data_IF_286174112582
#
_entry.id   IF_286174112582
#
_cell.length_a   1.000
_cell.length_b   1.000
_cell.length_c   1.000
_cell.angle_alpha   90.00
_cell.angle_beta   90.00
_cell.angle_gamma   90.00
#
_symmetry.space_group_name_H-M   'P 1'
#
loop_
_entity.id
_entity.type
_entity.pdbx_description
1 polymer ?
#
# COMPACT_ATOMS: atom_id res chain seq x y z
N UNK A 1 -15.14 -13.16 23.30
CA UNK A 1 -15.24 -12.26 24.00
C UNK A 1 -14.24 -10.81 24.23
N UNK A 2 -14.19 -10.60 23.72
CA UNK A 2 -13.19 -9.58 23.24
C UNK A 2 -13.49 -8.46 24.56
N UNK A 3 -12.93 -8.53 26.03
CA UNK A 3 -12.50 -8.01 26.96
C UNK A 3 -12.37 -6.39 26.17
N UNK A 4 -12.70 -5.51 26.09
CA UNK A 4 -12.12 -4.15 26.51
C UNK A 4 -11.16 -3.49 27.10
N UNK A 5 -10.25 -3.56 26.56
CA UNK A 5 -8.82 -3.42 27.47
C UNK A 5 -8.86 -1.95 27.48
N UNK A 6 -9.27 -1.99 29.15
CA UNK A 6 -8.92 -0.85 30.01
C UNK A 6 -7.51 -0.52 29.89
N UNK A 7 -7.05 0.50 29.10
CA UNK A 7 -5.73 1.66 29.54
C UNK A 7 -5.12 1.42 31.04
N UNK A 8 -4.13 0.29 31.01
CA UNK A 8 -3.68 0.06 32.23
C UNK A 8 -2.14 1.01 32.01
N UNK A 9 -2.57 2.12 33.06
CA UNK A 9 -1.22 3.03 33.24
C UNK A 9 0.13 2.32 34.06
N UNK A 10 1.11 2.09 33.41
CA UNK A 10 2.31 1.70 34.42
C UNK A 10 2.21 0.46 34.19
N UNK A 11 1.74 -0.34 32.61
CA UNK A 11 1.98 -1.72 32.85
C UNK A 11 3.61 -2.56 32.37
N UNK A 12 4.44 -1.61 32.25
CA UNK A 12 5.74 -1.78 32.05
C UNK A 12 6.45 -1.73 33.09
N UNK A 13 7.60 -2.79 33.72
CA UNK A 13 8.81 -1.94 34.69
C UNK A 13 10.03 -2.92 33.70
N UNK A 14 11.57 -2.60 34.74
CA UNK A 14 12.73 -2.77 34.45
C UNK A 14 12.97 -3.93 35.39
N UNK A 15 13.67 -5.05 35.11
CA UNK A 15 14.32 -5.46 36.03
C UNK A 15 15.77 -5.01 36.73
N UNK A 16 16.60 -5.11 37.52
CA UNK A 16 17.91 -5.39 37.84
C UNK A 16 18.79 -5.68 36.68
N UNK A 17 18.81 -5.80 35.50
CA UNK A 17 19.49 -6.21 34.38
C UNK A 17 18.89 -5.25 33.37
N UNK A 18 17.84 -4.50 33.67
CA UNK A 18 17.66 -3.57 32.47
C UNK A 18 16.24 -3.99 31.75
N UNK A 19 16.22 -5.18 31.43
CA UNK A 19 14.82 -5.96 30.76
C UNK A 19 13.63 -5.62 30.87
N UNK A 20 12.99 -5.04 30.03
CA UNK A 20 11.63 -4.55 30.16
C UNK A 20 10.13 -5.82 30.56
N UNK A 21 10.08 -5.74 31.36
CA UNK A 21 8.58 -6.86 32.14
C UNK A 21 7.36 -6.29 31.67
N UNK A 22 6.74 -6.57 31.04
CA UNK A 22 5.08 -6.39 31.32
C UNK A 22 4.58 -7.25 32.72
N UNK A 23 3.56 -6.42 33.12
CA UNK A 23 2.91 -6.64 34.49
C UNK A 23 2.24 -7.77 34.45
N UNK A 24 1.71 -8.37 33.34
CA UNK A 24 1.22 -9.92 33.12
C UNK A 24 2.33 -10.76 33.22
N UNK A 25 3.27 -10.80 32.80
CA UNK A 25 4.60 -11.82 33.26
C UNK A 25 5.43 -11.27 34.51
N UNK A 26 4.99 -10.52 35.35
CA UNK A 26 5.82 -10.21 36.34
C UNK A 26 5.65 -10.75 38.27
N UNK A 27 6.51 -11.16 38.88
CA UNK A 27 6.72 -11.57 40.14
C UNK A 27 6.54 -11.32 41.22
N UNK A 28 5.81 -11.08 42.67
CA UNK A 28 6.15 -10.76 43.41
C UNK A 28 7.57 -10.81 44.20
N UNK A 29 8.35 -12.09 43.95
CA UNK A 29 9.42 -12.48 43.67
C UNK A 29 10.87 -11.61 43.55
N UNK A 30 10.36 -10.46 42.54
CA UNK A 30 11.73 -9.49 42.07
C UNK A 30 11.24 -8.56 42.30
N UNK A 31 12.66 -7.67 41.55
CA UNK A 31 12.45 -5.79 42.15
C UNK A 31 12.46 -5.53 40.59
N UNK A 32 11.60 -4.40 40.53
CA UNK A 32 11.36 -3.79 39.42
C UNK A 32 11.76 -2.27 39.66
N UNK A 33 12.26 -1.35 38.31
CA UNK A 33 12.45 -0.02 38.86
C UNK A 33 11.69 0.15 37.63
N UNK A 34 11.03 1.62 37.74
CA UNK A 34 10.33 2.63 36.51
C UNK A 34 11.45 3.03 35.90
N UNK A 35 11.15 2.69 34.04
CA UNK A 35 12.17 2.87 33.20
C UNK A 35 12.29 4.19 33.00
N UNK A 36 11.50 5.49 33.67
CA UNK A 36 12.00 7.33 33.81
C UNK A 36 12.05 7.34 34.73
N UNK A 37 12.08 7.56 35.94
CA UNK A 37 12.45 7.92 37.36
C UNK A 37 13.40 7.10 38.11
N UNK A 38 13.78 5.87 37.50
CA UNK A 38 14.49 4.86 38.14
C UNK A 38 13.70 4.81 39.89
N UNK A 39 12.83 4.75 40.37
CA UNK A 39 12.53 4.52 41.39
C UNK A 39 11.81 2.83 41.68
N UNK A 40 11.56 2.27 42.76
CA UNK A 40 10.93 1.15 42.93
C UNK A 40 9.82 1.17 42.53
N UNK A 41 8.96 -0.02 42.15
CA UNK A 41 8.33 -0.59 41.47
C UNK A 41 7.38 -1.64 42.13
N UNK A 42 5.91 -1.78 43.01
CA UNK A 42 5.71 -3.09 43.40
C UNK A 42 4.56 -3.34 42.18
N UNK A 43 4.54 -4.81 41.59
CA UNK A 43 3.74 -5.64 40.94
C UNK A 43 2.62 -5.56 41.70
N UNK A 44 1.58 -4.84 41.49
CA UNK A 44 0.38 -4.99 41.99
C UNK A 44 -0.59 -6.07 40.78
N UNK A 45 -0.72 -7.40 41.40
CA UNK A 45 -1.03 -8.42 41.05
C UNK A 45 -2.70 -8.79 41.14
N UNK A 46 -3.45 -8.01 41.33
CA UNK A 46 -5.17 -8.17 42.03
C UNK A 46 -5.84 -9.14 41.15
N UNK A 47 -6.34 -9.51 41.85
CA UNK A 47 -7.62 -10.66 40.66
C UNK A 47 -8.75 -10.22 40.08
N UNK A 48 -9.06 -9.04 40.58
CA UNK A 48 -10.41 -8.24 40.22
C UNK A 48 -9.57 -6.97 39.69
N UNK A 49 -9.15 -6.10 39.76
CA UNK A 49 -8.61 -4.53 39.34
C UNK A 49 -7.23 -5.16 38.36
N UNK A 50 -7.45 -4.11 37.55
CA UNK A 50 -6.14 -4.14 36.35
C UNK A 50 -5.01 -4.20 37.06
N UNK A 51 -3.84 -5.66 36.67
CA UNK A 51 -2.81 -5.72 36.97
C UNK A 51 -2.05 -4.60 36.80
N UNK A 52 -1.39 -3.49 37.33
CA UNK A 52 0.04 -2.55 36.92
C UNK A 52 1.05 -2.70 37.71
N UNK A 53 1.46 -1.44 37.82
CA UNK A 53 3.21 -1.57 38.77
C UNK A 53 2.61 -0.20 39.32
N UNK A 54 2.88 0.22 40.57
CA UNK A 54 2.60 1.12 41.09
C UNK A 54 4.17 1.37 42.08
N UNK A 55 4.19 2.80 41.89
CA UNK A 55 5.33 3.87 42.44
C UNK A 55 5.59 3.63 43.81
N UNK A 56 6.29 3.39 44.59
CA UNK A 56 6.79 3.57 46.06
C UNK A 56 7.53 4.98 46.07
N UNK A 57 6.27 6.05 46.37
CA UNK A 57 6.16 7.08 46.46
C UNK A 57 7.16 8.24 45.61
N UNK A 58 7.10 8.08 44.81
CA UNK A 58 7.53 9.08 43.72
C UNK A 58 6.83 9.86 42.65
N UNK A 59 7.47 11.54 42.28
CA UNK A 59 6.71 12.13 41.37
C UNK A 59 7.26 11.46 40.34
N UNK A 60 7.01 10.99 39.51
CA UNK A 60 6.96 10.15 37.91
C UNK A 60 5.74 10.92 37.05
N UNK A 61 6.13 11.17 35.93
CA UNK A 61 5.92 12.00 35.07
C UNK A 61 5.04 11.12 34.48
N UNK A 62 3.81 10.85 33.65
CA UNK A 62 3.19 9.50 32.87
C UNK A 62 3.99 9.66 31.52
N UNK A 63 4.24 10.83 30.91
CA UNK A 63 4.87 11.60 29.69
C UNK A 63 6.12 10.64 29.98
N UNK A 64 6.86 11.32 30.66
CA UNK A 64 8.29 10.55 30.66
C UNK A 64 8.58 8.68 30.91
N UNK A 65 7.22 8.71 31.89
CA UNK A 65 7.33 6.85 31.74
C UNK A 65 7.15 6.40 30.78
N UNK A 66 6.48 7.27 29.42
CA UNK A 66 5.82 6.48 27.86
C UNK A 66 7.17 6.52 27.05
N UNK A 67 7.50 8.00 27.24
CA UNK A 67 9.11 8.08 26.23
C UNK A 67 9.81 7.13 26.57
N UNK A 68 10.49 6.82 27.91
CA UNK A 68 11.80 5.99 28.12
C UNK A 68 11.18 4.55 28.30
N UNK A 69 9.83 4.47 28.43
CA UNK A 69 9.48 2.36 28.13
C UNK A 69 9.45 2.27 26.70
N UNK A 70 8.77 3.17 25.39
CA UNK A 70 8.86 2.63 24.50
C UNK A 70 10.08 3.05 24.25
N UNK A 71 11.00 3.88 24.01
CA UNK A 71 12.49 3.56 23.43
C UNK A 71 12.91 2.47 23.98
N UNK A 72 12.66 2.24 25.30
CA UNK A 72 14.02 0.79 25.77
C UNK A 72 13.27 -0.36 25.18
N UNK A 73 12.02 -0.38 24.79
CA UNK A 73 11.06 -1.80 23.94
C UNK A 73 11.58 -1.79 22.67
N UNK A 74 11.77 -0.56 22.08
CA UNK A 74 12.55 -0.37 20.63
C UNK A 74 14.06 -0.90 20.89
N UNK A 75 14.82 -0.53 21.45
CA UNK A 75 16.31 -0.74 21.71
C UNK A 75 16.15 -2.33 21.70
N UNK A 76 15.75 -3.02 23.04
CA UNK A 76 16.05 -3.98 23.32
C UNK A 76 15.62 -5.05 22.30
N UNK A 77 13.71 -4.89 21.45
CA UNK A 77 13.55 -5.25 20.20
C UNK A 77 14.98 -5.83 19.16
N UNK A 78 15.00 -4.49 18.52
CA UNK A 78 16.23 -4.33 17.75
C UNK A 78 17.53 -4.98 17.69
N UNK A 79 17.94 -5.01 19.17
CA UNK A 79 19.31 -6.08 19.71
C UNK A 79 18.78 -7.44 19.45
N UNK A 80 17.69 -7.68 20.06
CA UNK A 80 17.11 -9.20 20.02
C UNK A 80 16.51 -9.95 18.92
N UNK A 81 15.88 -8.79 18.36
CA UNK A 81 15.17 -9.55 17.09
C UNK A 81 16.42 -9.57 15.40
N UNK A 82 16.72 -10.20 14.86
CA UNK A 82 17.50 -10.75 13.40
C UNK A 82 16.38 -9.69 12.62
N UNK A 83 15.23 -9.99 12.80
CA UNK A 83 13.90 -9.54 11.55
C UNK A 83 13.27 -8.46 12.35
N UNK A 84 13.51 -6.94 12.12
CA UNK A 84 12.53 -5.86 12.41
C UNK A 84 11.80 -5.20 11.04
N UNK A 85 10.90 -5.68 10.75
CA UNK A 85 9.83 -5.06 9.26
C UNK A 85 9.42 -3.53 9.72
N UNK A 86 9.76 -2.88 8.24
CA UNK A 86 9.53 -1.87 7.97
C UNK A 86 8.75 -1.39 6.91
N UNK A 87 7.41 -1.64 6.98
CA UNK A 87 6.62 -0.74 5.79
C UNK A 87 6.32 0.10 5.26
N UNK A 88 6.85 0.69 4.44
CA UNK A 88 7.30 2.58 3.89
C UNK A 88 6.38 2.61 2.85
N UNK A 89 5.85 3.57 2.49
CA UNK A 89 5.33 3.68 1.14
C UNK A 89 6.11 4.37 0.32
N UNK A 90 6.63 3.90 -0.87
CA UNK A 90 7.65 4.58 -2.26
C UNK A 90 6.60 4.56 -3.42
N UNK A 91 7.36 5.38 -4.67
CA UNK A 91 6.87 5.30 -5.24
C UNK A 91 6.56 4.40 -6.43
N UNK A 92 5.64 4.05 -7.20
CA UNK A 92 5.94 3.04 -8.20
C UNK A 92 5.13 4.25 -9.15
N UNK A 93 5.86 3.61 -10.44
CA UNK A 93 5.78 4.26 -12.02
C UNK A 93 4.94 2.99 -12.94
N UNK A 94 3.95 2.77 -13.30
CA UNK A 94 3.41 2.40 -14.47
C UNK A 94 3.89 2.33 -15.69
N UNK A 95 4.53 1.30 -16.00
CA UNK A 95 4.87 1.47 -17.64
C UNK A 95 4.48 0.12 -18.63
N UNK A 96 3.17 0.21 -18.58
CA UNK A 96 2.68 -0.83 -19.23
C UNK A 96 2.78 -0.87 -20.39
N UNK A 97 3.53 -1.88 -21.08
CA UNK A 97 3.64 -2.35 -22.07
C UNK A 97 2.90 -2.53 -23.57
N UNK A 98 1.77 -2.73 -22.75
CA UNK A 98 0.41 -3.01 -23.78
C UNK A 98 -0.45 -1.12 -23.51
N UNK A 99 0.12 -0.16 -23.53
CA UNK A 99 -0.51 1.04 -23.02
C UNK A 99 -1.26 1.29 -24.34
N UNK A 100 -1.15 0.73 -25.38
CA UNK A 100 -2.08 0.76 -26.72
C UNK A 100 -3.32 0.15 -26.83
N UNK A 101 -3.79 -0.92 -25.48
CA UNK A 101 -4.74 -1.20 -25.46
C UNK A 101 -5.57 -0.43 -24.79
N UNK A 102 -5.18 0.44 -24.16
CA UNK A 102 -6.11 1.37 -23.84
C UNK A 102 -6.70 2.59 -24.54
N UNK A 103 -6.29 2.67 -26.04
CA UNK A 103 -6.55 2.93 -27.34
C UNK A 103 -6.34 5.07 -27.43
N UNK A 104 -5.02 4.77 -26.63
CA UNK A 104 -4.35 6.44 -26.32
C UNK A 104 -5.12 7.44 -24.94
N UNK A 105 -5.58 6.37 -24.40
CA UNK A 105 -5.78 6.79 -22.88
C UNK A 105 -5.03 6.71 -21.98
N UNK A 106 -4.35 5.96 -22.22
CA UNK A 106 -2.99 5.44 -21.44
C UNK A 106 -2.36 7.30 -20.68
N UNK A 107 -2.19 7.15 -19.46
CA UNK A 107 -1.69 8.22 -18.72
C UNK A 107 -0.17 7.61 -18.07
N UNK A 108 1.06 7.87 -17.97
CA UNK A 108 2.10 7.41 -17.11
C UNK A 108 1.16 7.57 -15.28
N UNK A 109 1.14 6.39 -14.65
CA UNK A 109 0.40 6.69 -13.36
C UNK A 109 1.89 6.84 -12.44
N UNK A 110 1.75 7.43 -11.25
CA UNK A 110 2.44 7.97 -10.62
C UNK A 110 1.46 7.03 -9.01
N UNK A 111 1.81 6.52 -7.65
CA UNK A 111 1.18 5.57 -6.79
C UNK A 111 2.44 5.56 -5.93
N UNK A 112 1.56 5.64 -4.65
CA UNK A 112 2.05 4.97 -3.52
C UNK A 112 2.30 3.80 -3.42
N UNK A 113 3.23 2.82 -3.28
CA UNK A 113 3.10 1.13 -2.92
C UNK A 113 3.72 0.94 -1.50
N UNK A 114 3.21 -0.11 -0.84
CA UNK A 114 3.72 -0.29 0.07
C UNK A 114 5.07 -0.88 -0.44
N UNK A 115 6.22 -0.97 0.91
CA UNK A 115 7.31 -1.32 0.10
C UNK A 115 7.83 -1.92 1.69
N UNK A 116 7.97 -3.55 2.14
CA UNK A 116 8.97 -4.09 3.73
C UNK A 116 10.40 -3.83 3.11
N UNK A 117 11.20 -3.31 4.23
CA UNK A 117 12.51 -3.46 4.62
C UNK A 117 12.37 -4.00 5.66
N UNK A 118 13.56 -4.92 5.80
CA UNK A 118 14.03 -5.61 7.28
C UNK A 118 15.52 -4.56 7.60
N UNK A 119 14.71 -3.59 8.90
CA UNK A 119 15.80 -2.49 9.77
C UNK A 119 17.14 -3.22 9.78
N UNK A 120 17.10 -4.08 10.44
CA UNK A 120 18.65 -4.66 10.98
C UNK A 120 19.28 -5.29 9.52
N UNK A 121 18.69 -5.32 8.41
CA UNK A 121 19.40 -5.34 7.37
C UNK A 121 20.29 -3.44 6.73
N UNK A 122 19.28 -2.92 6.84
CA UNK A 122 19.93 -1.62 6.71
C UNK A 122 20.16 -0.79 7.55
N UNK A 123 20.64 -1.45 8.96
CA UNK A 123 21.47 -0.82 10.30
C UNK A 123 22.12 -2.06 11.06
N UNK A 124 22.94 -2.34 11.19
CA UNK A 124 23.44 -3.92 12.00
C UNK A 124 23.92 -3.44 13.21
N UNK A 125 24.00 -1.78 13.44
CA UNK A 125 24.20 -1.61 15.04
C UNK A 125 23.01 -0.51 15.11
N UNK A 126 22.79 -0.44 16.57
CA UNK A 126 21.68 0.14 17.87
C UNK A 126 22.69 0.74 18.89
N UNK A 127 22.82 1.93 19.45
CA UNK A 127 22.83 2.61 20.26
C UNK A 127 22.00 3.51 20.70
N UNK A 128 21.38 3.34 22.24
CA UNK A 128 20.41 3.98 22.88
C UNK A 128 21.46 5.31 23.48
N UNK A 129 20.44 6.43 23.14
CA UNK A 129 20.57 7.75 23.76
C UNK A 129 21.97 8.50 23.15
N UNK A 130 22.51 7.78 22.00
CA UNK A 130 24.12 7.86 21.70
C UNK A 130 23.98 9.95 20.77
N UNK A 131 25.18 10.31 21.10
CA UNK A 131 25.38 11.40 20.90
C UNK A 131 25.99 11.55 19.25
N UNK A 132 25.51 11.43 18.22
CA UNK A 132 25.73 11.87 17.38
C UNK A 132 26.69 13.14 16.52
N UNK A 133 27.86 12.62 16.56
CA UNK A 133 28.87 13.66 16.41
C UNK A 133 29.35 14.44 15.23
N UNK A 134 28.58 14.60 13.82
CA UNK A 134 28.16 14.68 12.66
C UNK A 134 27.18 16.00 12.71
N UNK A 135 26.23 15.75 13.39
CA UNK A 135 24.94 16.92 13.47
C UNK A 135 24.78 17.19 14.94
N UNK A 136 25.14 16.91 15.87
CA UNK A 136 25.29 17.34 17.43
C UNK A 136 24.20 17.28 17.75
N UNK A 137 23.40 15.95 17.46
CA UNK A 137 22.01 15.76 17.96
C UNK A 137 22.26 14.17 19.01
N UNK A 138 21.37 14.37 19.95
CA UNK A 138 21.55 13.04 20.78
C UNK A 138 19.68 12.49 20.37
N UNK A 139 19.65 11.18 19.46
CA UNK A 139 18.38 10.66 19.25
C UNK A 139 18.16 9.68 20.39
N UNK A 140 16.98 9.27 20.28
CA UNK A 140 16.19 8.24 21.43
C UNK A 140 17.15 7.28 21.56
N UNK A 141 17.19 6.58 20.02
CA UNK A 141 17.82 5.62 19.28
C UNK A 141 18.32 5.53 18.02
N UNK A 142 20.10 5.58 18.03
CA UNK A 142 20.88 6.10 17.14
C UNK A 142 21.20 4.34 16.02
N UNK A 143 20.59 4.43 14.90
CA UNK A 143 20.96 3.33 14.17
C UNK A 143 21.81 3.45 13.38
N UNK A 144 23.11 2.91 12.85
CA UNK A 144 24.22 2.84 12.32
C UNK A 144 24.56 1.06 11.55
N UNK A 145 25.50 1.37 10.15
CA UNK A 145 25.92 0.42 9.33
C UNK A 145 27.47 0.67 9.74
N UNK A 146 27.92 -0.63 10.61
CA UNK A 146 29.55 -0.97 10.51
C UNK A 146 30.13 -0.56 9.22
N UNK A 147 29.18 -0.99 8.00
CA UNK A 147 29.98 -0.95 6.30
C UNK A 147 30.02 0.46 6.00
N UNK A 148 28.73 1.32 6.46
CA UNK A 148 28.85 2.01 5.26
C UNK A 148 28.82 4.01 6.37
N UNK A 149 28.17 5.07 6.04
CA UNK A 149 28.10 6.28 6.99
C UNK A 149 26.33 6.30 7.07
N UNK A 150 25.65 5.02 6.52
CA UNK A 150 24.22 4.74 6.86
C UNK A 150 23.87 4.74 8.65
N UNK A 151 22.98 6.13 8.79
CA UNK A 151 22.17 6.13 9.90
C UNK A 151 20.77 6.16 9.85
N UNK A 152 19.98 6.10 10.87
CA UNK A 152 18.82 6.87 11.16
C UNK A 152 18.51 7.03 12.14
N UNK A 153 17.64 8.21 13.11
CA UNK A 153 17.34 8.28 13.95
C UNK A 153 15.82 7.49 14.35
N UNK A 154 15.93 7.27 15.43
CA UNK A 154 14.64 6.49 15.87
C UNK A 154 13.90 7.76 16.72
N UNK A 155 13.18 8.07 17.39
CA UNK A 155 12.58 9.73 18.22
C UNK A 155 11.30 8.97 18.86
N UNK A 156 10.75 9.01 19.71
CA UNK A 156 9.61 8.65 20.79
C UNK A 156 8.98 10.31 20.87
N UNK A 157 7.94 10.45 20.45
CA UNK A 157 6.76 11.82 20.12
C UNK A 157 5.71 11.15 21.37
N UNK A 158 5.78 11.66 22.26
CA UNK A 158 4.43 11.77 23.54
C UNK A 158 3.54 12.66 23.12
N UNK A 159 4.37 13.82 23.44
CA UNK A 159 3.62 15.23 23.28
C UNK A 159 4.00 15.89 22.24
N UNK A 160 5.68 16.26 22.26
CA UNK A 160 6.64 17.25 21.73
C UNK A 160 7.36 16.40 20.19
N UNK A 161 6.80 16.70 18.55
CA UNK A 161 7.50 15.89 17.55
C UNK A 161 8.68 16.21 17.45
N UNK A 162 9.43 15.78 16.73
CA UNK A 162 10.61 15.88 16.07
C UNK A 162 10.97 17.46 15.87
N UNK A 163 11.84 17.89 16.20
CA UNK A 163 12.08 19.32 16.05
C UNK A 163 13.04 19.44 14.54
N UNK A 164 12.02 20.93 13.97
CA UNK A 164 12.49 21.04 12.75
C UNK A 164 14.24 21.08 12.00
N UNK A 165 15.03 20.98 13.20
CA UNK A 165 16.38 21.61 13.05
C UNK A 165 16.62 20.05 12.91
N UNK A 166 16.55 19.12 13.76
CA UNK A 166 16.79 17.59 13.39
C UNK A 166 16.35 17.00 12.36
N UNK A 167 14.88 17.73 11.56
CA UNK A 167 14.62 16.72 10.09
C UNK A 167 15.36 17.51 9.20
N UNK A 168 15.67 18.99 9.54
CA UNK A 168 16.42 19.32 8.05
C UNK A 168 17.98 19.22 8.03
N UNK A 169 18.47 17.92 9.10
CA UNK A 169 19.96 17.50 8.58
C UNK A 169 19.70 16.68 7.39
N UNK A 170 18.32 16.38 7.19
CA UNK A 170 18.43 15.37 5.93
C UNK A 170 19.25 13.98 6.69
N UNK A 171 19.23 13.69 7.81
CA UNK A 171 19.43 12.14 8.55
C UNK A 171 17.92 11.52 8.31
N UNK A 172 17.70 10.47 7.65
CA UNK A 172 16.71 9.56 7.98
C UNK A 172 16.16 9.57 9.69
N UNK A 173 14.50 9.72 9.42
CA UNK A 173 14.19 9.40 10.80
C UNK A 173 12.76 8.32 10.93
N UNK A 174 12.68 8.04 11.70
CA UNK A 174 11.74 6.97 11.99
C UNK A 174 10.56 7.86 13.57
N UNK A 175 9.84 8.34 13.39
CA UNK A 175 9.02 8.59 14.37
C UNK A 175 8.31 8.36 15.30
N UNK A 176 8.05 7.74 16.48
CA UNK A 176 6.83 6.91 16.80
C UNK A 176 6.05 7.73 17.63
N UNK A 177 4.46 7.56 17.78
CA UNK A 177 4.11 8.35 18.33
C UNK A 177 3.49 7.27 19.41
N UNK A 178 3.45 7.68 20.45
CA UNK A 178 3.08 6.87 21.67
C UNK A 178 2.23 7.41 22.80
N UNK A 179 0.97 6.92 22.35
CA UNK A 179 0.15 7.80 24.03
C UNK A 179 -0.34 6.63 24.98
N UNK A 180 0.20 5.32 24.79
CA UNK A 180 -0.45 5.00 25.62
C UNK A 180 0.55 3.34 25.89
N UNK A 181 0.17 2.57 26.72
CA UNK A 181 0.97 1.13 27.16
C UNK A 181 0.49 0.19 25.74
N UNK A 182 -0.74 0.19 24.98
CA UNK A 182 -0.94 -0.38 24.26
C UNK A 182 0.01 -0.36 22.86
N UNK A 183 0.61 0.86 22.80
CA UNK A 183 1.45 1.43 21.40
C UNK A 183 2.73 0.75 21.99
N UNK A 184 3.18 0.81 22.93
CA UNK A 184 4.16 0.39 23.24
C UNK A 184 4.16 -1.53 23.05
N UNK A 185 3.23 -2.22 23.48
CA UNK A 185 3.35 -3.47 23.30
C UNK A 185 3.00 -3.60 21.86
N UNK A 186 2.46 -2.78 20.76
CA UNK A 186 2.46 -2.97 19.65
C UNK A 186 3.93 -2.90 19.32
N UNK A 187 4.60 -1.67 19.40
CA UNK A 187 6.14 -1.71 19.20
C UNK A 187 7.20 -2.53 19.51
N UNK A 188 6.79 -3.64 20.49
CA UNK A 188 7.27 -4.91 20.71
C UNK A 188 6.74 -6.10 19.72
N UNK A 189 5.66 -6.32 19.23
CA UNK A 189 4.76 -7.24 18.77
C UNK A 189 4.94 -7.08 17.07
N UNK A 190 4.19 -5.74 16.70
CA UNK A 190 3.75 -5.79 15.26
C UNK A 190 4.93 -5.04 14.49
N UNK A 191 4.73 -5.55 13.03
CA UNK A 191 5.58 -4.53 12.27
C UNK A 191 5.74 -3.11 12.44
N UNK A 192 6.58 -2.46 11.89
CA UNK A 192 6.70 -1.00 11.64
C UNK A 192 5.74 -0.56 10.70
N UNK A 193 4.68 -0.16 10.66
CA UNK A 193 4.36 0.22 9.24
C UNK A 193 3.90 2.00 9.29
N UNK A 194 4.16 2.59 8.21
CA UNK A 194 3.62 3.85 7.91
C UNK A 194 2.13 4.05 7.32
N UNK A 195 1.33 3.10 7.40
CA UNK A 195 0.28 3.12 7.42
C UNK A 195 -0.58 3.26 8.69
N UNK A 196 0.43 2.57 9.98
CA UNK A 196 0.05 2.87 11.00
C UNK A 196 0.00 4.14 11.46
N UNK A 197 -1.08 4.66 12.07
CA UNK A 197 -1.00 6.06 13.09
C UNK A 197 0.19 6.10 13.93
N UNK A 198 1.01 5.41 14.36
CA UNK A 198 1.64 5.01 15.49
C UNK A 198 3.69 5.71 14.64
N UNK A 199 3.38 5.78 13.41
CA UNK A 199 4.64 5.63 12.47
C UNK A 199 4.54 7.11 11.81
N UNK A 200 5.54 8.17 12.05
CA UNK A 200 6.13 9.21 11.00
C UNK A 200 7.34 9.01 10.31
N UNK A 201 7.90 9.44 9.26
CA UNK A 201 9.09 8.93 8.93
C UNK A 201 9.81 10.17 8.20
N UNK A 202 10.73 10.59 8.40
CA UNK A 202 11.60 12.05 7.65
C UNK A 202 12.59 11.40 6.86
N UNK A 203 13.12 11.99 5.65
CA UNK A 203 14.31 12.08 5.13
C UNK A 203 14.51 10.54 4.42
N UNK A 204 13.73 9.51 4.79
CA UNK A 204 14.06 7.96 4.27
C UNK A 204 13.76 8.37 2.46
N UNK A 205 15.07 8.13 1.78
CA UNK A 205 15.05 8.33 0.46
C UNK A 205 14.25 6.84 0.11
N UNK A 206 13.75 6.44 -0.47
CA UNK A 206 12.94 5.23 -1.13
C UNK A 206 13.08 5.15 -2.80
N UNK A 207 13.70 4.08 -2.72
CA UNK A 207 14.07 3.91 -4.32
C UNK A 207 12.61 3.46 -5.49
N UNK A 208 12.19 4.22 -6.00
CA UNK A 208 11.00 4.22 -7.12
C UNK A 208 11.13 2.78 -7.66
N UNK A 209 10.11 2.13 -7.94
CA UNK A 209 9.98 1.02 -8.72
C UNK A 209 9.24 1.05 -9.95
N UNK A 210 9.46 0.67 -11.27
CA UNK A 210 9.09 0.58 -12.46
C UNK A 210 8.58 -1.08 -11.96
N UNK A 211 7.51 -0.61 -12.90
CA UNK A 211 6.66 -1.64 -13.18
C UNK A 211 6.25 -1.63 -14.58
N UNK A 212 6.12 -3.64 -15.62
CA UNK A 212 5.66 -3.46 -16.48
C UNK A 212 4.28 -3.94 -16.76
N UNK A 213 3.56 -4.02 -15.88
CA UNK A 213 2.00 -3.91 -15.75
C UNK A 213 1.12 -3.06 -14.66
N UNK A 214 -0.01 -2.98 -14.72
CA UNK A 214 -0.76 -1.42 -13.83
C UNK A 214 -1.11 -2.47 -12.89
N UNK A 215 -0.83 -2.16 -11.33
CA UNK A 215 -0.84 -2.33 -10.44
C UNK A 215 -2.52 -2.18 -9.75
N UNK A 216 -2.88 -2.64 -8.39
CA UNK A 216 -4.29 -2.77 -8.27
C UNK A 216 -4.99 -1.19 -8.27
N UNK A 217 -3.63 -0.61 -7.38
CA UNK A 217 -4.08 1.22 -6.53
C UNK A 217 -4.22 1.59 -8.34
N UNK A 218 -3.60 1.12 -9.28
CA UNK A 218 -3.57 1.83 -10.77
C UNK A 218 -5.07 2.13 -11.40
N UNK A 219 -5.31 3.91 -11.73
CA UNK A 219 -6.42 3.94 -12.45
C UNK A 219 -6.55 2.82 -13.15
N UNK A 220 -5.48 2.90 -14.13
CA UNK A 220 -5.64 1.83 -15.59
C UNK A 220 -6.22 0.47 -14.74
N UNK A 221 -5.45 0.13 -13.70
CA UNK A 221 -6.22 -1.27 -13.51
C UNK A 221 -7.40 -1.83 -13.66
N UNK A 222 -8.40 -0.66 -13.26
CA UNK A 222 -9.91 -0.32 -13.39
C UNK A 222 -10.51 -0.60 -14.42
N UNK A 223 -9.95 -0.16 -16.14
CA UNK A 223 -10.61 0.17 -16.96
C UNK A 223 -11.04 -1.29 -17.57
N UNK A 224 -12.21 -1.31 -18.20
CA UNK A 224 -13.18 -2.37 -18.15
C UNK A 224 -12.49 -2.63 -19.81
N UNK A 225 -11.75 -3.46 -20.43
CA UNK A 225 -12.12 -4.08 -21.80
C UNK A 225 -12.79 -5.08 -22.25
N UNK A 226 -13.01 -4.51 -23.04
CA UNK A 226 -13.98 -6.18 -24.31
C UNK A 226 -12.96 -6.37 -25.05
N UNK A 227 -13.05 -7.86 -25.13
CA UNK A 227 -12.05 -8.52 -26.07
C UNK A 227 -13.33 -9.09 -27.21
N UNK A 228 -13.14 -9.08 -28.60
CA UNK A 228 -13.67 -9.59 -29.39
C UNK A 228 -13.24 -10.63 -30.54
N UNK A 229 -14.50 -11.39 -30.88
CA UNK A 229 -14.31 -12.61 -31.86
C UNK A 229 -14.98 -12.31 -32.35
N UNK A 230 -15.13 -12.69 -34.16
CA UNK A 230 -16.39 -13.16 -34.73
C UNK A 230 -16.13 -15.10 -34.90
N UNK A 231 -17.25 -15.52 -34.64
CA UNK A 231 -17.50 -16.77 -34.08
C UNK A 231 -17.48 -17.10 -35.64
N UNK A 232 -17.70 -18.93 -36.22
CA UNK A 232 -17.70 -18.75 -37.46
C UNK A 232 -18.99 -18.94 -38.17
N UNK A 233 -20.03 -18.38 -37.62
CA UNK A 233 -21.54 -18.11 -38.08
C UNK A 233 -21.49 -16.65 -37.88
N UNK A 234 -20.22 -15.91 -38.22
CA UNK A 234 -20.73 -14.70 -38.15
C UNK A 234 -21.20 -13.69 -37.11
N UNK A 235 -21.42 -14.14 -35.84
CA UNK A 235 -21.47 -13.55 -34.74
C UNK A 235 -20.12 -13.12 -33.98
N UNK A 236 -20.88 -12.28 -33.80
CA UNK A 236 -19.88 -11.10 -32.57
C UNK A 236 -19.67 -11.87 -31.30
N UNK A 237 -19.06 -12.31 -30.78
CA UNK A 237 -18.67 -12.71 -29.24
C UNK A 237 -17.59 -11.89 -28.19
N UNK A 238 -17.81 -11.83 -27.50
CA UNK A 238 -17.11 -10.50 -26.68
C UNK A 238 -16.72 -11.55 -25.27
N UNK A 239 -15.81 -10.80 -24.40
CA UNK A 239 -15.16 -11.77 -23.33
C UNK A 239 -14.99 -9.67 -22.46
N UNK A 240 -15.57 -10.00 -21.13
CA UNK A 240 -14.69 -8.73 -20.23
C UNK A 240 -13.63 -8.96 -19.33
N UNK A 241 -12.99 -8.36 -19.36
CA UNK A 241 -11.97 -8.12 -18.37
C UNK A 241 -11.45 -6.61 -17.70
N UNK A 242 -10.52 -6.73 -16.52
CA UNK A 242 -9.82 -5.82 -16.21
C UNK A 242 -8.83 -5.51 -16.66
N UNK A 243 -8.07 -4.74 -16.98
CA UNK A 243 -7.10 -3.81 -17.75
C UNK A 243 -5.92 -5.05 -17.12
N UNK A 244 -6.16 -5.10 -15.30
CA UNK A 244 -5.13 -5.96 -14.89
C UNK A 244 -4.92 -7.42 -15.13
N UNK A 245 -6.17 -7.98 -15.35
CA UNK A 245 -6.70 -9.12 -15.47
C UNK A 245 -6.35 -9.85 -16.55
N UNK A 246 -6.33 -8.71 -17.88
CA UNK A 246 -6.48 -9.59 -19.29
C UNK A 246 -4.69 -9.98 -19.86
N UNK A 247 -4.74 -11.45 -20.53
CA UNK A 247 -3.11 -11.55 -21.16
C UNK A 247 -2.87 -10.77 -21.86
N UNK A 248 -1.98 -9.60 -21.30
CA UNK A 248 -1.36 -8.76 -22.44
C UNK A 248 -0.52 -9.87 -23.06
N UNK A 249 0.12 -10.74 -22.99
CA UNK A 249 0.97 -12.09 -23.93
C UNK A 249 0.11 -12.47 -25.27
N UNK A 250 -1.19 -12.51 -25.20
CA UNK A 250 -1.97 -12.94 -26.56
C UNK A 250 -2.79 -12.20 -26.75
N UNK A 251 -2.75 -10.83 -26.20
CA UNK A 251 -3.98 -10.10 -26.73
C UNK A 251 -3.37 -8.64 -27.65
N UNK A 252 -4.22 -8.15 -28.54
CA UNK A 252 -3.47 -7.25 -29.22
C UNK A 252 -4.82 -5.86 -29.62
N UNK A 253 -4.14 -4.60 -29.49
CA UNK A 253 -5.06 -3.96 -29.62
C UNK A 253 -6.40 -3.89 -30.99
N UNK A 254 -6.09 -4.81 -32.22
CA UNK A 254 -6.87 -5.25 -32.74
C UNK A 254 -8.04 -6.12 -32.40
N UNK A 255 -8.26 -6.86 -31.08
CA UNK A 255 -9.65 -7.35 -30.81
C UNK A 255 -9.78 -7.01 -29.50
N UNK A 256 -9.30 -6.34 -28.67
CA UNK A 256 -9.29 -5.74 -27.51
C UNK A 256 -9.15 -4.53 -27.48
N UNK A 257 -10.30 -4.00 -26.82
CA UNK A 257 -10.23 -2.20 -26.38
C UNK A 257 -11.30 -1.85 -25.12
N UNK A 258 -11.20 -0.48 -24.58
CA UNK A 258 -11.69 -0.20 -23.41
C UNK A 258 -13.73 -0.24 -24.09
N UNK A 259 -13.72 -0.79 -23.02
CA UNK A 259 -15.86 -0.84 -23.44
C UNK A 259 -16.32 0.43 -23.40
N UNK A 260 -16.03 1.78 -22.85
CA UNK A 260 -16.74 2.69 -23.02
C UNK A 260 -16.11 3.87 -24.15
N UNK A 261 -15.40 2.91 -25.33
CA UNK A 261 -14.94 3.78 -26.43
C UNK A 261 -16.37 4.48 -26.68
N UNK A 262 -16.41 5.52 -27.39
CA UNK A 262 -17.35 6.62 -28.32
C UNK A 262 -17.37 5.69 -29.11
N UNK A 263 -19.53 5.88 -29.27
CA UNK A 263 -19.97 4.72 -30.11
C UNK A 263 -19.40 4.56 -31.96
N UNK A 264 -18.83 5.30 -32.12
CA UNK A 264 -18.49 5.69 -33.52
C UNK A 264 -16.74 4.97 -33.69
N UNK A 265 -15.90 5.65 -32.58
CA UNK A 265 -15.11 4.79 -32.19
C UNK A 265 -14.96 2.97 -32.13
N UNK A 266 -15.93 2.46 -31.17
CA UNK A 266 -16.53 1.06 -31.04
C UNK A 266 -16.82 0.65 -32.61
N UNK A 267 -17.08 1.15 -33.36
CA UNK A 267 -17.74 0.92 -34.83
C UNK A 267 -17.05 0.21 -35.65
N UNK A 268 -16.10 1.54 -35.95
CA UNK A 268 -14.44 1.65 -36.64
C UNK A 268 -13.81 0.33 -36.32
N UNK A 269 -13.43 -0.13 -34.95
CA UNK A 269 -12.95 -1.17 -34.58
C UNK A 269 -13.56 -2.33 -34.58
N UNK A 270 -14.61 -2.63 -34.52
CA UNK A 270 -15.54 -3.69 -34.92
C UNK A 270 -15.24 -4.12 -36.89
N UNK A 271 -15.54 -3.03 -37.01
CA UNK A 271 -15.21 -3.02 -38.89
C UNK A 271 -14.09 -3.71 -39.24
N UNK A 272 -13.25 -2.84 -38.53
CA UNK A 272 -11.59 -3.38 -38.72
C UNK A 272 -11.17 -5.14 -38.10
N UNK A 273 -11.67 -5.32 -37.43
CA UNK A 273 -12.30 -6.52 -36.54
C UNK A 273 -12.62 -7.59 -38.07
N UNK A 274 -13.81 -7.16 -38.18
CA UNK A 274 -14.73 -7.93 -39.21
C UNK A 274 -13.71 -8.33 -40.11
N UNK A 275 -13.47 -7.26 -41.25
CA UNK A 275 -12.87 -6.75 -42.04
C UNK A 275 -11.28 -8.35 -42.01
N UNK A 276 -10.62 -8.10 -41.24
CA UNK A 276 -9.69 -9.47 -41.25
C UNK A 276 -9.96 -10.84 -40.75
N UNK A 277 -11.20 -11.04 -40.25
CA UNK A 277 -12.13 -12.04 -39.65
C UNK A 277 -12.82 -12.42 -40.93
N UNK A 278 -13.22 -11.83 -41.79
CA UNK A 278 -14.37 -12.18 -42.73
C UNK A 278 -13.50 -11.20 -43.59
N UNK A 279 -12.77 -11.22 -44.23
CA UNK A 279 -12.05 -10.63 -45.52
C UNK A 279 -13.12 -10.72 -47.06
N UNK A 280 -13.63 -11.77 -47.42
CA UNK A 280 -14.46 -12.00 -48.27
C UNK A 280 -15.90 -11.47 -48.09
N UNK A 281 -16.23 -11.06 -46.83
CA UNK A 281 -17.76 -10.44 -46.41
C UNK A 281 -18.65 -11.84 -46.40
N UNK A 282 -18.31 -12.93 -46.36
CA UNK A 282 -19.18 -14.22 -46.27
C UNK A 282 -20.60 -13.98 -45.55
N UNK A 283 -20.61 -12.85 -44.21
CA UNK A 283 -21.32 -13.06 -43.38
C UNK A 283 -22.25 -11.67 -43.19
N UNK A 284 -22.94 -11.24 -44.29
CA UNK A 284 -23.29 -10.59 -43.89
C UNK A 284 -23.54 -9.66 -42.38
N UNK A 285 -23.38 -8.56 -42.19
CA UNK A 285 -23.18 -8.13 -40.40
C UNK A 285 -23.56 -6.37 -40.85
N UNK A 286 -24.43 -5.47 -39.95
CA UNK A 286 -24.47 -4.55 -40.57
C UNK A 286 -23.55 -3.47 -40.34
N UNK A 287 -22.89 -4.13 -38.95
CA UNK A 287 -21.32 -3.52 -38.78
C UNK A 287 -20.59 -3.09 -39.88
N UNK A 288 -20.44 -3.80 -41.15
CA UNK A 288 -20.11 -3.26 -42.45
C UNK A 288 -20.55 -2.90 -43.45
N UNK A 289 -22.43 -2.23 -42.60
CA UNK A 289 -22.88 -1.79 -43.55
C UNK A 289 -22.16 -0.37 -44.15
N UNK A 290 -22.91 0.56 -44.91
CA UNK A 290 -22.67 2.43 -45.39
C UNK A 290 -23.76 2.74 -44.64
N UNK A 291 -24.79 1.99 -44.36
CA UNK A 291 -25.54 2.97 -44.02
C UNK A 291 -25.76 2.69 -41.82
N UNK A 292 -24.72 1.74 -41.40
CA UNK A 292 -24.72 1.77 -39.90
C UNK A 292 -23.82 3.36 -39.38
N UNK A 293 -23.81 3.41 -38.36
CA UNK A 293 -23.64 4.52 -37.48
C UNK A 293 -23.72 4.31 -36.21
N UNK A 294 -23.03 4.94 -34.98
CA UNK A 294 -22.56 4.14 -33.79
C UNK A 294 -23.61 3.23 -33.37
N UNK A 295 -21.79 2.57 -33.08
CA UNK A 295 -22.30 1.03 -32.21
C UNK A 295 -22.82 1.52 -30.70
N UNK A 296 -24.07 0.14 -30.51
CA UNK A 296 -24.46 0.40 -29.03
C UNK A 296 -24.89 -0.86 -28.37
N UNK A 297 -24.10 -1.95 -27.70
CA UNK A 297 -24.34 -2.62 -27.27
C UNK A 297 -24.94 -3.63 -27.91
N UNK A 298 -24.58 -4.10 -29.10
CA UNK A 298 -24.95 -5.04 -30.34
C UNK A 298 -26.17 -4.42 -31.56
N UNK A 299 -26.28 -2.95 -31.08
CA UNK A 299 -27.53 -2.26 -31.90
C UNK A 299 -26.37 -1.10 -32.92
N UNK A 300 -27.07 -0.61 -33.84
CA UNK A 300 -26.24 0.10 -34.57
C UNK A 300 -27.48 1.50 -35.08
N UNK A 301 -27.14 2.43 -35.61
CA UNK A 301 -27.87 3.23 -35.73
C UNK A 301 -27.84 3.36 -37.43
N UNK A 302 -29.23 3.12 -38.23
CA UNK A 302 -29.39 2.48 -39.55
C UNK A 302 -29.79 3.92 -39.99
N UNK A 303 -28.82 4.87 -41.17
CA UNK A 303 -29.08 5.95 -41.54
C UNK A 303 -30.49 5.93 -42.74
N UNK A 304 -30.46 4.27 -43.08
CA UNK A 304 -31.86 4.30 -44.40
C UNK A 304 -32.69 3.70 -43.87
N UNK A 305 -33.17 3.44 -43.01
CA UNK A 305 -34.10 2.99 -41.68
C UNK A 305 -34.57 3.75 -40.97
N UNK A 306 -33.86 4.91 -40.41
CA UNK A 306 -34.24 5.56 -39.44
C UNK A 306 -34.76 4.89 -37.98
N UNK A 307 -34.08 3.47 -37.71
CA UNK A 307 -34.02 3.13 -36.34
C UNK A 307 -32.68 2.50 -36.00
N UNK A 308 -33.00 2.12 -34.92
CA UNK A 308 -31.94 1.28 -34.14
C UNK A 308 -31.68 0.23 -34.61
N UNK A 309 -31.14 -0.97 -35.15
CA UNK A 309 -31.31 -2.25 -36.01
C UNK A 309 -29.79 -3.14 -34.96
N UNK A 310 -30.70 -3.90 -34.70
CA UNK A 310 -29.34 -5.45 -34.18
C UNK A 310 -28.07 -5.70 -35.39
N UNK A 311 -27.04 -5.85 -35.01
CA UNK A 311 -26.13 -6.20 -36.43
C UNK A 311 -26.25 -7.19 -36.64
N UNK A 312 -26.86 -8.21 -36.51
CA UNK A 312 -27.41 -9.31 -37.39
C UNK A 312 -28.55 -8.98 -38.36
N UNK A 313 -28.78 -7.84 -38.40
CA UNK A 313 -30.33 -7.54 -39.14
C UNK A 313 -29.55 -7.58 -40.88
N UNK A 314 -28.77 -7.41 -40.97
CA UNK A 314 -27.96 -7.64 -42.63
C UNK A 314 -28.49 -8.63 -43.06
N UNK A 315 -28.81 -10.03 -42.90
CA UNK A 315 -28.84 -11.50 -43.28
C UNK A 315 -30.47 -11.22 -44.10
N UNK A 316 -31.42 -10.70 -42.81
CA UNK A 316 -32.62 -10.43 -44.14
C UNK A 316 -33.06 -9.03 -44.98
N UNK A 317 -32.04 -8.07 -44.69
CA UNK A 317 -32.31 -6.62 -44.80
C UNK A 317 -31.92 -6.57 -46.50
N UNK A 318 -32.83 -6.16 -46.80
CA UNK A 318 -33.25 -6.04 -48.76
C UNK A 318 -32.23 -4.50 -48.60
N UNK A 319 -31.82 -3.39 -48.04
CA UNK A 319 -31.11 -2.35 -48.17
C UNK A 319 -29.97 -2.50 -47.72
N UNK A 320 -29.14 -4.06 -46.95
CA UNK A 320 -28.02 -4.05 -46.45
C UNK A 320 -27.15 -3.62 -47.91
N UNK A 321 -26.10 -3.04 -47.68
CA UNK A 321 -24.73 -2.69 -48.75
C UNK A 321 -23.24 -2.41 -47.87
N UNK A 322 -22.32 -3.61 -48.04
CA UNK A 322 -21.57 -3.78 -47.28
C UNK A 322 -20.52 -2.32 -48.15
N UNK A 323 -19.80 -1.65 -46.99
CA UNK A 323 -18.35 -1.06 -47.20
C UNK A 323 -17.53 -1.80 -48.11
N UNK A 324 -17.19 -1.84 -49.16
CA UNK A 324 -15.76 -2.56 -50.21
C UNK A 324 -14.58 -2.21 -49.46
#
# INVERSE_FOLDING_TARGET
MQGNEQSVQFAYAKTDENELVHIRKASRAERYICPSCHESMIPVLGENNAKHFRHHKAVCSYESYLHQTAKIAIYHRLLNENVVPLKLLREAECRSAKAELLAGQFQPCKMLIPAIYNLKALFDQVALEQYDAETGFKPDVLLTDANSSAKCYIEIHVTNPCSKDKIDTGVPILEFHVKSESDITALISSDFSAEDTILTYYNFKLTSRVTDHCLEQCHHAKVVIDEWKLSPNGRLQKQTFRYQDIDHTATSPSIAWPKNLAPQEQLTRLRNLIHRADALNVHANCVNCIHASNWENGFLHCSKKHIKAPYTEAKLCAQYRSVK
#
